data_IF_023484334407
#
_entry.id   IF_023484334407
#
_cell.length_a   1.000
_cell.length_b   1.000
_cell.length_c   1.000
_cell.angle_alpha   90.00
_cell.angle_beta   90.00
_cell.angle_gamma   90.00
#
_symmetry.space_group_name_H-M   'P 1'
#
loop_
_entity.id
_entity.type
_entity.pdbx_description
1 polymer ?
#
# COMPACT_ATOMS: atom_id res chain seq x y z
N UNK A 1 -11.29 -12.92 -37.63
CA UNK A 1 -10.88 -13.35 -36.98
C UNK A 1 -10.29 -12.41 -35.73
N UNK A 2 -10.62 -11.32 -35.97
CA UNK A 2 -10.34 -10.17 -34.55
C UNK A 2 -11.36 -10.49 -33.72
N UNK A 3 -12.91 -11.31 -33.78
CA UNK A 3 -14.14 -11.61 -33.15
C UNK A 3 -13.71 -13.07 -32.18
N UNK A 4 -12.50 -14.26 -32.74
CA UNK A 4 -12.42 -15.16 -32.61
C UNK A 4 -11.29 -15.38 -31.19
N UNK A 5 -10.49 -14.12 -31.84
CA UNK A 5 -9.25 -13.80 -31.22
C UNK A 5 -9.45 -12.84 -29.84
N UNK A 6 -10.48 -11.78 -30.23
CA UNK A 6 -11.44 -11.26 -29.11
C UNK A 6 -12.43 -12.26 -27.52
N UNK A 7 -12.82 -13.48 -28.11
CA UNK A 7 -13.70 -14.27 -27.30
C UNK A 7 -12.54 -14.97 -26.64
N UNK A 8 -11.33 -15.51 -27.56
CA UNK A 8 -10.11 -16.26 -26.69
C UNK A 8 -10.21 -15.63 -25.75
N UNK A 9 -9.52 -14.17 -25.98
CA UNK A 9 -8.84 -13.35 -24.64
C UNK A 9 -9.83 -13.16 -23.98
N UNK A 10 -10.48 -13.10 -24.46
CA UNK A 10 -11.70 -13.02 -23.27
C UNK A 10 -12.14 -13.92 -22.24
N UNK A 11 -12.03 -15.50 -23.20
CA UNK A 11 -12.21 -16.62 -22.32
C UNK A 11 -11.01 -16.57 -21.09
N UNK A 12 -9.74 -16.67 -21.70
CA UNK A 12 -8.69 -17.06 -20.96
C UNK A 12 -8.45 -15.63 -20.05
N UNK A 13 -9.01 -14.40 -20.05
CA UNK A 13 -8.82 -13.34 -19.20
C UNK A 13 -10.04 -14.17 -18.00
N UNK A 14 -11.49 -14.46 -18.50
CA UNK A 14 -12.46 -14.66 -17.24
C UNK A 14 -12.17 -15.65 -16.71
N UNK A 15 -11.57 -16.83 -17.13
CA UNK A 15 -10.92 -18.59 -16.61
C UNK A 15 -10.01 -18.57 -16.00
N UNK A 16 -8.86 -17.70 -16.33
CA UNK A 16 -7.28 -18.43 -15.85
C UNK A 16 -6.49 -17.03 -15.56
N UNK A 17 -6.63 -16.05 -15.79
CA UNK A 17 -5.31 -15.19 -16.23
C UNK A 17 -6.43 -13.73 -15.68
N UNK A 18 -6.08 -12.98 -14.46
CA UNK A 18 -6.53 -11.77 -14.07
C UNK A 18 -6.20 -10.71 -13.75
N UNK A 19 -6.08 -9.58 -14.53
CA UNK A 19 -5.29 -8.17 -14.06
C UNK A 19 -5.71 -7.80 -13.16
N UNK A 20 -4.20 -7.69 -12.24
CA UNK A 20 -4.41 -6.49 -11.21
C UNK A 20 -3.28 -6.02 -10.59
N UNK A 21 -3.85 -4.90 -10.22
CA UNK A 21 -2.79 -3.94 -10.25
C UNK A 21 -2.93 -3.28 -8.77
N UNK A 22 -1.54 -3.14 -8.13
CA UNK A 22 -0.87 -3.01 -6.59
C UNK A 22 -1.36 -1.96 -6.71
N UNK A 23 -2.59 -0.95 -5.64
CA UNK A 23 -2.66 0.30 -5.26
C UNK A 23 -1.71 0.74 -4.34
N UNK A 24 -0.75 -0.20 -3.20
CA UNK A 24 -0.08 0.15 -2.18
C UNK A 24 0.87 -0.26 -2.04
N UNK A 25 1.89 0.43 -1.07
CA UNK A 25 3.50 -0.38 -0.83
C UNK A 25 3.68 -1.89 0.73
N UNK A 26 1.80 -2.41 0.45
CA UNK A 26 1.76 -3.37 1.33
C UNK A 26 3.00 -4.70 0.87
N UNK A 27 2.64 -4.33 -0.17
CA UNK A 27 3.54 -5.84 -0.93
C UNK A 27 5.28 -5.54 -1.14
N UNK A 28 5.54 -4.72 -1.06
CA UNK A 28 6.80 -4.25 -1.15
C UNK A 28 7.85 -5.24 -0.20
N UNK A 29 8.78 -5.69 -0.59
CA UNK A 29 9.70 -5.70 -1.84
C UNK A 29 9.14 -6.47 -2.60
N UNK A 30 8.27 -7.12 -3.01
CA UNK A 30 8.24 -8.50 -3.63
C UNK A 30 7.67 -7.56 -4.48
N UNK A 31 6.49 -6.49 -4.29
CA UNK A 31 5.70 -6.02 -5.62
C UNK A 31 5.70 -4.40 -4.94
N UNK A 32 5.55 -3.78 -5.88
CA UNK A 32 5.79 -1.89 -5.90
C UNK A 32 4.15 -1.71 -6.50
N UNK A 33 3.56 -0.91 -5.15
CA UNK A 33 2.46 -0.09 -5.22
C UNK A 33 2.68 1.17 -5.86
N UNK A 34 1.24 1.87 -6.11
CA UNK A 34 1.94 3.21 -6.97
C UNK A 34 2.67 4.50 -6.25
N UNK A 35 3.47 4.83 -7.25
CA UNK A 35 4.99 5.98 -6.71
C UNK A 35 4.79 7.09 -6.92
N UNK A 36 5.34 8.06 -6.05
CA UNK A 36 4.97 9.65 -6.43
C UNK A 36 6.22 9.89 -7.11
N UNK A 37 6.55 10.10 -7.82
CA UNK A 37 7.83 10.86 -8.71
C UNK A 37 7.47 12.03 -8.81
N UNK A 38 8.11 13.23 -7.44
CA UNK A 38 7.99 14.58 -7.46
C UNK A 38 9.14 15.36 -8.17
N UNK A 39 8.81 16.44 -9.03
CA UNK A 39 9.59 17.50 -9.57
C UNK A 39 9.61 18.58 -8.60
N UNK A 40 10.92 18.84 -8.45
CA UNK A 40 11.33 20.25 -7.43
C UNK A 40 10.80 21.45 -8.37
N UNK A 41 11.07 21.86 -10.11
CA UNK A 41 10.50 22.93 -10.25
C UNK A 41 10.20 22.92 -11.52
N UNK A 42 9.76 23.26 -11.95
CA UNK A 42 8.29 23.71 -13.62
C UNK A 42 8.96 23.16 -14.94
N UNK A 43 10.77 23.46 -14.41
CA UNK A 43 11.99 23.00 -15.89
C UNK A 43 11.61 21.66 -15.93
N UNK A 44 11.49 20.59 -14.56
CA UNK A 44 11.98 19.43 -14.98
C UNK A 44 10.29 18.63 -14.88
N UNK A 45 9.54 19.24 -15.06
CA UNK A 45 7.96 18.71 -15.46
C UNK A 45 8.47 18.31 -16.79
N UNK A 46 7.80 16.84 -17.03
CA UNK A 46 7.74 16.30 -18.12
C UNK A 46 7.01 17.53 -19.29
N UNK A 47 7.45 18.02 -20.77
CA UNK A 47 6.31 18.15 -21.70
C UNK A 47 5.71 16.83 -22.46
N UNK A 48 4.68 17.45 -23.33
CA UNK A 48 3.75 16.14 -23.74
C UNK A 48 4.02 14.85 -24.30
N UNK A 49 5.19 14.95 -25.22
CA UNK A 49 5.64 13.86 -25.84
C UNK A 49 6.62 13.32 -24.34
N UNK A 50 6.96 13.52 -23.39
CA UNK A 50 7.70 13.32 -22.30
C UNK A 50 6.23 12.37 -21.64
N UNK A 51 5.13 13.28 -20.96
CA UNK A 51 3.92 12.67 -20.73
C UNK A 51 3.29 11.15 -21.33
N UNK A 52 3.59 11.19 -22.50
CA UNK A 52 3.54 10.15 -23.46
C UNK A 52 3.99 8.85 -23.53
N UNK A 53 5.38 9.23 -23.34
CA UNK A 53 6.57 7.55 -23.26
C UNK A 53 6.50 7.65 -22.03
N UNK A 54 5.96 8.24 -20.16
CA UNK A 54 5.87 8.16 -19.53
C UNK A 54 5.14 7.06 -18.92
N UNK A 55 3.81 8.09 -19.65
CA UNK A 55 2.17 6.98 -19.69
C UNK A 55 2.36 5.51 -20.21
N UNK A 56 3.20 5.22 -21.05
CA UNK A 56 3.44 3.85 -22.01
C UNK A 56 4.64 3.18 -21.21
N UNK A 57 5.40 3.91 -20.47
CA UNK A 57 6.31 2.74 -20.43
C UNK A 57 6.05 2.71 -18.48
N UNK A 58 5.40 3.36 -17.92
CA UNK A 58 5.51 3.66 -16.44
C UNK A 58 4.07 3.82 -16.12
N UNK A 59 2.90 3.51 -17.08
CA UNK A 59 2.05 4.32 -16.28
C UNK A 59 1.49 5.15 -16.16
N UNK A 60 2.56 6.34 -16.29
CA UNK A 60 2.55 7.47 -15.12
C UNK A 60 0.93 8.16 -15.65
N UNK A 61 0.50 8.75 -14.19
CA UNK A 61 -0.25 9.72 -14.62
C UNK A 61 0.31 11.45 -13.96
N UNK A 62 0.19 12.39 -14.80
CA UNK A 62 0.62 13.62 -14.00
C UNK A 62 -0.49 14.41 -13.18
N UNK A 63 0.37 15.45 -12.47
CA UNK A 63 -0.32 16.13 -11.67
C UNK A 63 0.59 17.77 -11.15
N UNK A 64 -0.26 18.37 -11.26
CA UNK A 64 0.59 19.56 -11.64
C UNK A 64 -0.43 20.72 -10.80
N UNK A 65 -0.54 21.56 -9.72
CA UNK A 65 -0.97 22.50 -9.14
C UNK A 65 0.12 23.73 -9.05
N UNK A 66 -0.18 24.87 -9.98
CA UNK A 66 0.39 26.11 -10.22
C UNK A 66 -0.42 27.22 -9.17
N UNK A 67 0.25 28.08 -8.71
CA UNK A 67 -0.40 29.25 -7.89
C UNK A 67 -0.92 29.97 -9.00
N UNK A 68 -2.06 30.38 -8.67
CA UNK A 68 -3.17 31.49 -9.46
C UNK A 68 -2.67 32.91 -8.89
N UNK A 69 -2.31 33.05 -7.52
CA UNK A 69 -2.37 34.47 -6.86
C UNK A 69 -1.01 34.05 -5.91
N UNK A 70 -0.46 35.33 -5.35
CA UNK A 70 0.38 35.13 -4.84
C UNK A 70 0.38 35.11 -3.51
N UNK A 71 1.02 34.11 -2.32
CA UNK A 71 0.73 34.18 -0.85
C UNK A 71 1.69 33.37 -0.27
N UNK A 72 1.14 32.56 0.91
CA UNK A 72 1.87 31.63 1.41
C UNK A 72 0.80 30.55 1.02
N UNK A 73 1.44 29.35 1.50
CA UNK A 73 0.31 28.05 0.49
C UNK A 73 -0.23 26.95 2.34
N UNK A 74 -1.30 26.88 1.90
CA UNK A 74 -1.63 26.44 3.02
C UNK A 74 -2.61 24.74 1.97
N UNK A 75 -2.96 24.24 3.25
CA UNK A 75 -3.63 23.28 2.53
C UNK A 75 -5.22 22.90 3.75
N UNK A 76 -6.15 23.23 3.14
CA UNK A 76 -7.20 23.77 4.11
C UNK A 76 -7.53 21.95 4.27
N UNK A 77 -8.15 21.82 5.79
CA UNK A 77 -8.89 20.69 6.27
C UNK A 77 -10.12 20.64 6.40
N UNK A 78 -10.75 19.55 5.79
CA UNK A 78 -12.09 19.62 5.49
C UNK A 78 -12.55 18.34 6.56
N UNK A 79 -13.28 19.26 7.94
CA UNK A 79 -13.35 18.55 9.12
C UNK A 79 -12.14 18.35 9.71
N UNK A 80 -11.97 17.22 10.07
CA UNK A 80 -10.65 16.61 10.87
C UNK A 80 -9.50 15.94 9.81
N UNK A 81 -10.06 16.00 8.61
CA UNK A 81 -9.17 15.46 7.51
C UNK A 81 -8.38 15.99 6.28
N UNK A 82 -7.37 15.72 5.71
CA UNK A 82 -6.76 16.78 5.13
C UNK A 82 -7.33 16.28 3.60
N UNK A 83 -8.72 15.64 3.11
CA UNK A 83 -8.94 15.85 2.08
C UNK A 83 -10.73 15.11 2.24
N UNK A 84 -11.53 15.18 1.17
CA UNK A 84 -12.91 14.35 1.06
C UNK A 84 -12.83 13.32 -0.06
N UNK A 85 -13.67 12.45 0.04
CA UNK A 85 -13.78 11.19 -0.93
C UNK A 85 -15.19 11.99 -2.13
N UNK A 86 -14.58 12.19 -3.36
CA UNK A 86 -15.12 12.94 -4.33
C UNK A 86 -15.13 11.73 -5.63
N UNK A 87 -16.65 11.78 -6.49
CA UNK A 87 -16.55 10.57 -7.64
C UNK A 87 -15.72 11.52 -8.75
N UNK A 88 -14.26 11.01 -9.46
CA UNK A 88 -14.00 11.34 -10.77
C UNK A 88 -15.28 11.66 -11.91
N UNK A 89 -15.33 13.02 -12.19
CA UNK A 89 -16.42 12.80 -13.39
C UNK A 89 -15.36 13.37 -14.04
N UNK A 90 -15.68 13.19 -15.79
CA UNK A 90 -14.79 13.05 -17.13
C UNK A 90 -14.60 14.84 -16.96
N UNK A 91 -13.57 15.22 -17.57
CA UNK A 91 -12.55 14.44 -18.44
C UNK A 91 -11.62 13.49 -16.99
N UNK A 92 -11.41 14.01 -15.98
CA UNK A 92 -10.36 13.21 -15.13
C UNK A 92 -10.91 12.00 -14.39
N UNK A 93 -12.37 11.43 -15.36
CA UNK A 93 -12.43 9.87 -14.90
C UNK A 93 -11.87 9.13 -15.68
N UNK A 94 -11.25 7.36 -15.58
CA UNK A 94 -11.22 6.88 -16.94
C UNK A 94 -12.12 6.59 -17.84
N UNK A 95 -11.69 6.90 -19.18
CA UNK A 95 -12.38 6.98 -20.31
C UNK A 95 -13.47 5.48 -20.36
N UNK A 96 -14.49 6.20 -20.05
CA UNK A 96 -15.85 5.49 -20.96
C UNK A 96 -16.36 4.68 -20.00
N UNK A 97 -16.14 4.21 -18.54
CA UNK A 97 -17.02 2.38 -18.31
C UNK A 97 -17.65 3.03 -16.69
N UNK A 98 -16.35 3.86 -15.85
CA UNK A 98 -16.61 3.71 -14.68
C UNK A 98 -16.47 5.29 -13.65
N UNK A 99 -17.35 5.66 -12.41
CA UNK A 99 -16.81 6.77 -12.05
C UNK A 99 -15.70 6.06 -10.96
N UNK A 100 -14.49 6.64 -10.78
CA UNK A 100 -13.58 6.37 -9.58
C UNK A 100 -13.47 7.46 -8.42
N UNK A 101 -13.83 6.49 -7.29
CA UNK A 101 -13.36 7.41 -6.06
C UNK A 101 -12.44 8.22 -6.31
N UNK A 102 -12.00 9.53 -6.18
CA UNK A 102 -11.09 10.24 -5.98
C UNK A 102 -10.78 11.07 -4.42
N UNK A 103 -9.82 11.29 -4.22
CA UNK A 103 -9.57 11.83 -2.77
C UNK A 103 -9.44 13.39 -3.29
N UNK A 104 -9.95 14.03 -2.83
CA UNK A 104 -9.97 15.88 -3.11
C UNK A 104 -9.42 16.81 -1.77
N UNK A 105 -8.25 17.51 -2.92
CA UNK A 105 -7.40 18.09 -1.87
C UNK A 105 -7.42 19.52 -2.02
N UNK A 106 -7.78 20.75 -0.90
CA UNK A 106 -8.36 22.22 -0.85
C UNK A 106 -6.79 22.77 -0.52
N UNK A 107 -5.58 23.22 -1.71
CA UNK A 107 -5.25 24.10 -1.27
C UNK A 107 -5.58 25.72 -1.06
N UNK A 108 -4.57 26.50 -0.49
CA UNK A 108 -5.03 27.86 -0.76
C UNK A 108 -3.22 28.46 -0.70
N UNK A 109 -3.47 30.01 -1.42
CA UNK A 109 -2.63 31.08 -1.84
C UNK A 109 -3.20 32.06 -1.63
N UNK A 110 -2.83 32.90 -1.05
CA UNK A 110 -3.10 34.14 -0.97
C UNK A 110 -4.50 34.37 -1.44
N UNK A 111 -5.34 33.68 -0.30
CA UNK A 111 -6.91 33.91 -0.21
C UNK A 111 -7.61 33.21 -1.39
N UNK A 112 -7.10 32.76 -2.39
CA UNK A 112 -7.35 31.56 -3.62
C UNK A 112 -7.55 30.31 -3.40
N UNK A 113 -8.57 29.81 -3.38
CA UNK A 113 -8.43 28.13 -3.17
C UNK A 113 -8.09 27.27 -4.79
N UNK A 114 -7.26 26.00 -4.31
CA UNK A 114 -6.30 25.46 -5.55
C UNK A 114 -7.31 24.22 -5.22
N UNK A 115 -7.46 23.37 -6.00
CA UNK A 115 -8.56 22.30 -5.86
C UNK A 115 -6.97 20.91 -6.59
N UNK A 116 -6.70 20.19 -6.13
CA UNK A 116 -5.86 18.57 -6.86
C UNK A 116 -6.70 17.38 -6.05
N UNK A 117 -7.13 16.99 -7.19
CA UNK A 117 -7.72 15.39 -7.48
C UNK A 117 -6.57 14.37 -7.15
N UNK A 118 -6.53 13.38 -6.77
CA UNK A 118 -5.59 12.08 -6.79
C UNK A 118 -6.41 10.72 -6.65
N UNK A 119 -6.17 9.45 -7.46
CA UNK A 119 -6.81 8.09 -6.81
C UNK A 119 -7.16 7.76 -5.50
N UNK A 120 -7.93 7.46 -5.23
CA UNK A 120 -8.25 7.15 -3.72
C UNK A 120 -7.43 6.22 -2.96
N UNK A 121 -6.93 5.51 -3.63
CA UNK A 121 -5.55 5.17 -2.83
C UNK A 121 -4.47 5.42 -2.67
N UNK A 122 -4.09 7.09 -3.12
CA UNK A 122 -3.00 6.98 -3.59
C UNK A 122 -2.60 7.82 -1.95
N UNK A 123 -1.22 7.56 -0.88
CA UNK A 123 -1.76 8.64 -0.06
C UNK A 123 -0.46 10.33 -0.33
N UNK A 124 -1.40 11.44 -0.81
CA UNK A 124 -1.19 12.64 -0.83
C UNK A 124 -0.55 13.21 0.57
N UNK A 125 -0.92 12.75 1.55
CA UNK A 125 -0.64 13.38 3.06
C UNK A 125 0.92 13.19 3.41
N UNK A 126 1.22 11.87 2.95
CA UNK A 126 2.69 11.84 3.01
C UNK A 126 3.71 12.51 1.88
N UNK A 127 3.15 12.43 0.75
CA UNK A 127 3.42 13.10 -0.49
C UNK A 127 4.14 14.68 0.54
N UNK A 128 3.13 14.89 0.55
CA UNK A 128 2.99 16.65 0.68
C UNK A 128 3.69 16.49 2.21
N UNK A 129 3.72 15.91 3.28
CA UNK A 129 4.63 15.85 4.42
C UNK A 129 5.78 15.82 4.19
N UNK A 130 6.14 15.01 3.25
CA UNK A 130 7.68 15.12 2.68
C UNK A 130 8.15 15.97 1.93
N UNK A 131 7.44 16.42 1.33
CA UNK A 131 8.31 17.82 -0.18
C UNK A 131 8.20 18.93 1.04
N UNK A 132 7.38 19.43 2.00
CA UNK A 132 7.54 20.40 2.61
C UNK A 132 8.30 20.78 4.17
N UNK A 133 7.88 19.47 4.20
CA UNK A 133 9.02 18.92 6.24
C UNK A 133 9.52 18.19 6.07
N UNK A 134 9.97 17.28 5.05
CA UNK A 134 11.16 16.20 5.53
C UNK A 134 10.01 14.93 6.18
N UNK A 135 9.06 15.32 7.01
CA UNK A 135 8.44 14.25 7.69
C UNK A 135 7.78 13.17 6.87
N UNK A 136 7.13 12.07 7.85
CA UNK A 136 6.40 10.99 7.18
C UNK A 136 5.02 11.37 7.22
N UNK A 137 4.70 11.81 8.68
CA UNK A 137 3.45 12.13 8.79
C UNK A 137 3.02 13.38 9.09
N UNK A 138 1.88 13.64 7.97
CA UNK A 138 1.34 15.15 7.82
C UNK A 138 1.00 15.71 8.74
N UNK A 139 0.82 15.07 10.04
CA UNK A 139 0.46 15.90 11.80
C UNK A 139 1.93 16.06 12.19
N UNK A 140 2.64 15.85 11.65
CA UNK A 140 4.03 16.08 12.23
C UNK A 140 4.98 17.23 11.54
N UNK A 141 3.99 18.06 10.41
CA UNK A 141 4.67 19.49 9.87
C UNK A 141 4.43 20.52 10.84
N UNK A 142 3.48 20.38 11.71
CA UNK A 142 3.47 21.60 12.68
C UNK A 142 4.93 21.98 13.86
N UNK A 143 5.54 20.57 13.75
CA UNK A 143 6.71 20.37 14.43
C UNK A 143 7.97 21.22 13.61
N UNK A 144 7.95 21.26 12.35
CA UNK A 144 8.77 22.26 11.37
C UNK A 144 8.44 23.25 10.52
N UNK A 145 7.57 23.26 10.47
CA UNK A 145 6.52 24.49 9.77
C UNK A 145 5.90 25.33 10.86
N UNK A 146 6.38 26.80 10.81
CA UNK A 146 5.88 27.53 11.86
C UNK A 146 4.35 27.93 11.41
N UNK A 147 3.36 27.75 12.21
CA UNK A 147 2.22 27.75 11.88
C UNK A 147 1.76 29.70 12.15
N UNK A 148 0.54 29.86 11.10
CA UNK A 148 0.48 31.42 11.35
C UNK A 148 -0.47 31.68 12.49
N UNK A 149 -0.59 32.36 13.77
CA UNK A 149 -1.36 33.15 14.69
C UNK A 149 -2.27 33.94 14.26
N UNK A 150 -4.12 33.36 14.15
CA UNK A 150 -4.82 34.39 14.06
C UNK A 150 -5.77 33.54 12.34
N UNK A 151 -5.58 32.47 11.62
CA UNK A 151 -6.46 31.88 11.11
C UNK A 151 -7.17 30.23 11.19
N UNK A 152 -8.58 30.32 11.08
CA UNK A 152 -9.32 29.61 11.48
C UNK A 152 -8.63 27.64 11.77
N UNK A 153 -8.93 26.96 12.39
CA UNK A 153 -8.33 25.85 12.99
C UNK A 153 -8.49 24.98 12.04
N UNK A 154 -8.77 25.26 10.93
CA UNK A 154 -8.92 24.21 9.13
C UNK A 154 -8.08 24.62 8.24
N UNK A 155 -7.10 25.60 8.82
CA UNK A 155 -5.63 25.64 7.95
C UNK A 155 -4.34 24.84 8.21
N UNK A 156 -3.45 24.41 7.64
CA UNK A 156 -2.40 23.85 7.76
C UNK A 156 -1.22 24.11 6.69
N UNK A 157 -0.40 25.46 7.74
CA UNK A 157 0.56 26.03 6.65
C UNK A 157 1.46 24.98 6.14
N UNK A 158 1.76 24.85 4.87
CA UNK A 158 3.14 24.05 4.13
C UNK A 158 3.90 24.48 4.00
N UNK A 159 4.18 25.92 3.89
CA UNK A 159 5.92 26.21 3.59
C UNK A 159 5.95 27.73 4.02
N UNK A 160 6.86 27.96 4.72
CA UNK A 160 7.99 29.31 4.73
C UNK A 160 7.74 30.28 3.59
N UNK A 161 7.63 29.28 2.56
CA UNK A 161 7.82 30.23 1.09
C UNK A 161 7.18 31.05 1.37
N UNK A 162 7.17 32.45 0.57
CA UNK A 162 6.12 32.64 -0.41
C UNK A 162 6.23 32.63 -1.97
N UNK A 163 5.05 32.20 -2.60
CA UNK A 163 4.48 32.07 -3.28
C UNK A 163 4.15 32.71 -4.30
N UNK A 164 4.46 33.37 -6.05
CA UNK A 164 4.09 33.91 -6.23
C UNK A 164 3.37 33.27 -7.33
N UNK A 165 2.45 34.03 -8.13
CA UNK A 165 1.64 33.81 -9.20
C UNK A 165 2.06 33.23 -10.48
N UNK A 166 2.05 31.99 -10.74
CA UNK A 166 2.26 31.20 -12.16
C UNK A 166 3.93 30.21 -11.01
N UNK A 167 4.16 30.33 -9.82
CA UNK A 167 4.79 29.03 -9.48
C UNK A 167 4.25 28.20 -9.59
N UNK A 168 5.44 26.91 -9.25
CA UNK A 168 4.29 25.92 -9.34
C UNK A 168 4.91 25.17 -7.77
N UNK A 169 3.34 25.07 -7.30
CA UNK A 169 3.46 24.57 -5.69
C UNK A 169 3.65 23.12 -5.89
N UNK A 170 2.80 22.16 -6.42
CA UNK A 170 3.28 21.12 -6.56
C UNK A 170 3.27 20.33 -7.88
N UNK A 171 3.89 19.56 -7.96
CA UNK A 171 4.13 18.85 -9.52
C UNK A 171 4.65 17.32 -8.92
N UNK A 172 4.04 16.36 -9.68
CA UNK A 172 4.43 15.04 -9.33
C UNK A 172 3.52 13.86 -10.60
N UNK A 173 4.56 13.26 -10.80
CA UNK A 173 3.68 11.83 -11.17
C UNK A 173 3.32 11.04 -10.25
N UNK A 174 1.86 10.46 -10.77
CA UNK A 174 2.31 8.82 -10.23
C UNK A 174 1.76 7.82 -10.76
N UNK A 175 3.33 6.91 -10.95
CA UNK A 175 3.55 5.68 -11.59
C UNK A 175 2.78 4.77 -10.83
N UNK A 176 2.36 3.80 -11.86
CA UNK A 176 1.58 3.04 -11.67
C UNK A 176 1.63 1.50 -10.60
N UNK A 177 2.97 1.45 -10.16
CA UNK A 177 3.44 0.32 -9.59
C UNK A 177 2.97 -0.90 -10.39
N UNK A 178 3.29 -2.29 -10.14
CA UNK A 178 2.98 -3.35 -10.03
C UNK A 178 1.91 -3.58 -11.01
N UNK A 179 1.58 -3.81 -12.00
CA UNK A 179 0.51 -4.79 -12.62
C UNK A 179 0.99 -6.49 -12.65
N UNK A 180 -0.36 -6.95 -12.29
CA UNK A 180 0.17 -8.45 -11.88
C UNK A 180 -1.13 -9.40 -12.61
N UNK A 181 -0.57 -10.37 -13.18
CA UNK A 181 -1.30 -11.81 -13.50
C UNK A 181 -1.47 -12.61 -11.93
N UNK A 182 -2.84 -12.84 -12.12
CA UNK A 182 -3.65 -14.00 -11.10
C UNK A 182 -3.79 -15.10 -11.57
N UNK A 183 -3.16 -15.78 -11.39
CA UNK A 183 -3.49 -17.45 -11.63
C UNK A 183 -4.84 -17.97 -11.00
N UNK A 184 -5.83 -18.08 -11.71
CA UNK A 184 -7.41 -18.24 -10.72
C UNK A 184 -7.70 -19.93 -11.20
N UNK A 185 -6.85 -20.49 -12.25
CA UNK A 185 -7.58 -21.59 -12.74
C UNK A 185 -6.33 -22.57 -11.71
N UNK A 186 -5.12 -22.59 -11.75
CA UNK A 186 -4.29 -23.86 -10.88
C UNK A 186 -4.52 -23.46 -9.73
N UNK A 187 -5.05 -22.89 -8.69
CA UNK A 187 -5.20 -23.06 -7.15
C UNK A 187 -6.69 -23.60 -7.20
N UNK A 188 -7.63 -23.90 -8.78
CA UNK A 188 -8.31 -25.29 -8.32
C UNK A 188 -8.30 -26.47 -7.97
N UNK A 189 -6.60 -26.54 -7.85
CA UNK A 189 -6.10 -27.72 -8.28
C UNK A 189 -4.63 -27.78 -7.76
N UNK A 190 -4.13 -26.34 -6.98
CA UNK A 190 -2.70 -26.30 -6.53
C UNK A 190 -3.26 -25.99 -4.90
N UNK A 191 -3.21 -26.41 -4.16
CA UNK A 191 -3.11 -25.57 -2.67
C UNK A 191 -1.99 -24.40 -2.49
N UNK A 192 -2.73 -23.58 -2.11
CA UNK A 192 -2.34 -22.41 -1.60
C UNK A 192 -1.13 -22.91 -0.40
N UNK A 193 -0.18 -22.15 -1.12
CA UNK A 193 0.77 -22.48 0.20
C UNK A 193 1.55 -21.31 0.84
N UNK A 194 2.39 -21.33 1.89
CA UNK A 194 3.20 -20.58 2.90
C UNK A 194 4.58 -20.05 1.61
N UNK A 195 4.36 -18.27 1.49
CA UNK A 195 5.61 -17.84 0.72
C UNK A 195 4.38 -17.46 -0.74
N UNK A 196 3.75 -17.79 -1.07
CA UNK A 196 2.86 -17.72 -2.01
C UNK A 196 2.51 -16.24 -1.62
N UNK A 197 2.18 -15.70 -3.00
CA UNK A 197 1.51 -14.10 -2.92
C UNK A 197 0.13 -14.33 -3.70
N UNK A 198 -1.05 -14.41 -2.57
CA UNK A 198 -2.12 -14.48 -2.81
C UNK A 198 -3.25 -13.39 -3.17
N UNK A 199 -4.13 -13.45 -4.11
CA UNK A 199 -4.98 -12.75 -4.18
C UNK A 199 -6.69 -13.62 -3.80
N UNK A 200 -7.09 -12.16 -2.70
CA UNK A 200 -8.39 -12.95 -2.42
C UNK A 200 -9.37 -12.17 -1.85
N UNK A 201 -10.77 -12.32 -1.63
CA UNK A 201 -11.39 -11.62 -1.61
C UNK A 201 -11.64 -10.76 0.04
N UNK A 202 -12.08 -10.05 0.31
CA UNK A 202 -12.55 -9.53 1.74
C UNK A 202 -13.71 -9.79 2.50
N UNK A 203 -15.35 -9.87 1.63
CA UNK A 203 -16.29 -10.08 1.95
C UNK A 203 -16.76 -11.01 2.93
N UNK A 204 -16.41 -11.96 3.18
CA UNK A 204 -16.42 -13.28 3.76
C UNK A 204 -15.67 -13.34 5.67
N UNK A 205 -14.44 -12.26 5.41
CA UNK A 205 -13.57 -12.42 6.22
C UNK A 205 -13.99 -12.01 7.57
N UNK A 206 -14.75 -10.94 7.82
CA UNK A 206 -15.18 -10.06 9.28
C UNK A 206 -15.98 -11.09 9.99
N UNK A 207 -17.11 -12.13 8.83
CA UNK A 207 -17.97 -13.13 9.57
C UNK A 207 -16.93 -14.47 10.01
N UNK A 208 -16.31 -14.42 9.05
CA UNK A 208 -15.23 -16.11 9.25
C UNK A 208 -14.65 -15.52 10.26
N UNK A 209 -13.82 -15.18 10.95
CA UNK A 209 -13.39 -14.74 11.98
C UNK A 209 -14.35 -14.55 13.63
N UNK A 210 -15.27 -13.72 13.16
CA UNK A 210 -16.72 -13.72 14.27
C UNK A 210 -16.54 -15.06 14.72
N UNK A 211 -16.93 -16.12 13.38
CA UNK A 211 -17.71 -17.62 13.89
C UNK A 211 -16.74 -18.16 14.77
N UNK A 212 -15.30 -18.27 14.03
CA UNK A 212 -14.57 -19.10 14.85
C UNK A 212 -13.96 -18.37 16.39
N UNK A 213 -14.07 -17.12 16.48
CA UNK A 213 -13.81 -16.51 17.89
C UNK A 213 -12.36 -16.07 17.71
N UNK A 214 -11.73 -15.40 16.94
CA UNK A 214 -10.49 -15.01 16.55
C UNK A 214 -10.15 -13.78 17.05
N UNK A 215 -8.91 -13.59 17.65
CA UNK A 215 -8.95 -12.46 18.34
C UNK A 215 -8.43 -11.64 17.15
N UNK A 216 -9.22 -10.27 16.99
CA UNK A 216 -8.83 -9.75 16.08
C UNK A 216 -8.47 -8.04 16.59
N UNK A 217 -7.40 -7.09 15.99
CA UNK A 217 -7.30 -6.10 16.41
C UNK A 217 -8.45 -4.51 15.63
N UNK A 218 -8.87 -4.92 14.41
CA UNK A 218 -9.94 -4.42 13.62
C UNK A 218 -10.45 -5.07 12.36
N UNK A 219 -11.33 -4.52 12.10
CA UNK A 219 -12.40 -5.31 10.91
C UNK A 219 -12.01 -4.87 9.26
N UNK A 220 -12.39 -5.20 8.43
CA UNK A 220 -11.83 -4.94 7.28
C UNK A 220 -12.91 -3.97 6.82
N UNK A 221 -14.69 -4.26 7.25
CA UNK A 221 -15.04 -3.48 7.34
C UNK A 221 -15.82 -3.29 5.08
N UNK A 222 -15.29 -3.77 4.25
CA UNK A 222 -15.62 -3.98 2.87
C UNK A 222 -15.24 -5.05 2.10
N UNK A 223 -15.64 -4.95 0.97
CA UNK A 223 -15.70 -6.39 0.23
C UNK A 223 -14.76 -6.22 -1.26
N UNK A 224 -13.62 -6.00 -1.19
CA UNK A 224 -12.39 -5.86 -2.24
C UNK A 224 -11.43 -6.52 -1.78
N UNK A 225 -10.57 -6.75 -3.30
CA UNK A 225 -9.84 -7.55 -3.59
C UNK A 225 -8.24 -7.29 -3.03
N UNK A 226 -7.83 -7.92 -2.46
CA UNK A 226 -6.81 -7.69 -1.38
C UNK A 226 -5.35 -8.89 -1.97
N UNK A 227 -4.26 -8.40 -2.23
CA UNK A 227 -2.80 -8.92 -1.99
C UNK A 227 -2.19 -9.32 -1.04
N UNK A 228 -2.22 -10.42 -0.33
CA UNK A 228 -0.96 -10.46 0.83
C UNK A 228 -0.36 -12.02 0.39
N UNK A 229 0.92 -12.05 0.76
CA UNK A 229 1.82 -13.31 1.22
C UNK A 229 1.02 -14.20 2.12
N UNK A 230 0.70 -15.47 1.89
CA UNK A 230 0.97 -16.47 2.78
C UNK A 230 1.82 -16.49 3.81
N UNK A 231 1.69 -16.58 5.11
CA UNK A 231 2.85 -17.14 5.98
C UNK A 231 2.42 -18.24 6.45
N UNK A 232 1.25 -18.56 7.14
CA UNK A 232 0.43 -19.70 7.81
C UNK A 232 -0.47 -20.61 6.58
N UNK A 233 -0.53 -21.58 6.69
CA UNK A 233 -1.38 -22.97 6.24
C UNK A 233 -1.90 -23.75 7.41
N UNK A 234 -2.91 -24.55 7.01
CA UNK A 234 -3.86 -24.80 8.18
C UNK A 234 -3.31 -25.60 8.97
N UNK A 235 -3.56 -25.08 10.43
CA UNK A 235 -3.19 -25.89 11.43
C UNK A 235 -1.41 -25.50 11.77
N UNK A 236 -0.66 -24.35 11.22
CA UNK A 236 0.86 -23.98 11.94
C UNK A 236 0.72 -23.07 13.06
N UNK A 237 1.76 -23.31 13.27
CA UNK A 237 2.15 -22.29 14.11
C UNK A 237 3.02 -21.13 13.98
N UNK A 238 2.15 -19.89 14.40
CA UNK A 238 2.91 -18.83 13.88
C UNK A 238 3.38 -18.03 15.13
N UNK A 239 4.71 -17.20 15.08
CA UNK A 239 5.13 -16.38 16.13
C UNK A 239 6.37 -15.58 16.14
N UNK A 240 6.42 -14.27 16.14
CA UNK A 240 7.02 -13.53 15.85
C UNK A 240 7.98 -13.12 17.05
N UNK A 241 9.46 -13.51 16.16
CA UNK A 241 10.74 -13.29 17.38
C UNK A 241 11.74 -11.86 17.14
N UNK A 242 11.50 -11.40 18.21
CA UNK A 242 12.09 -10.35 17.98
C UNK A 242 13.32 -10.41 19.15
N UNK A 243 14.79 -9.74 18.18
CA UNK A 243 15.44 -9.78 19.16
C UNK A 243 15.83 -8.89 20.15
N UNK A 244 15.88 -9.09 21.26
CA UNK A 244 16.47 -8.13 22.96
C UNK A 244 17.03 -6.96 22.57
N UNK A 245 18.11 -7.03 21.58
CA UNK A 245 18.24 -5.26 20.98
C UNK A 245 17.81 -4.75 20.73
N UNK A 246 16.35 -4.97 19.95
CA UNK A 246 15.84 -4.02 19.58
C UNK A 246 15.01 -2.92 20.61
N UNK A 247 14.61 -3.59 21.77
CA UNK A 247 14.13 -2.88 23.07
C UNK A 247 14.82 -2.11 23.73
N UNK A 248 16.68 -2.79 23.61
CA UNK A 248 17.76 -2.11 24.85
C UNK A 248 18.30 -0.63 23.68
N UNK A 249 18.59 -0.74 22.65
CA UNK A 249 19.24 -0.05 21.68
C UNK A 249 18.85 1.44 21.18
N UNK A 250 17.52 1.55 21.61
CA UNK A 250 16.92 3.12 20.78
C UNK A 250 16.47 2.85 20.04
N UNK A 251 16.40 1.57 18.75
CA UNK A 251 15.92 1.15 17.47
C UNK A 251 14.12 1.79 17.90
N UNK A 252 13.62 2.90 16.68
CA UNK A 252 12.34 3.11 16.30
C UNK A 252 11.27 2.07 16.57
N UNK A 253 10.08 1.65 17.34
CA UNK A 253 9.39 1.25 17.67
C UNK A 253 7.75 1.56 17.31
N UNK A 254 7.76 3.23 17.10
CA UNK A 254 6.47 3.78 16.93
C UNK A 254 5.30 3.24 15.80
N UNK A 255 6.07 2.48 14.97
CA UNK A 255 4.91 1.92 13.84
C UNK A 255 5.48 -0.01 14.01
N UNK A 256 5.40 0.10 14.77
CA UNK A 256 5.77 -1.60 15.20
C UNK A 256 6.85 -2.16 15.53
N UNK A 257 7.46 -3.31 16.30
CA UNK A 257 8.71 -3.82 16.69
C UNK A 257 9.05 -4.58 15.60
N UNK A 258 10.03 -4.17 15.10
CA UNK A 258 10.91 -5.36 14.13
C UNK A 258 10.92 -6.28 14.58
N UNK A 259 10.53 -7.63 13.80
CA UNK A 259 10.36 -8.82 14.07
C UNK A 259 10.59 -9.99 13.26
N UNK A 260 11.02 -11.06 13.49
CA UNK A 260 11.12 -12.37 12.20
C UNK A 260 9.47 -13.30 12.27
N UNK A 261 9.05 -13.57 11.25
CA UNK A 261 7.95 -14.51 11.30
C UNK A 261 8.48 -16.03 11.38
N UNK A 262 8.31 -16.70 12.55
CA UNK A 262 8.39 -18.33 12.31
C UNK A 262 7.11 -18.59 11.99
N UNK A 263 7.16 -19.52 11.46
CA UNK A 263 6.16 -20.64 11.10
C UNK A 263 6.35 -22.12 11.57
N UNK A 264 5.67 -23.32 12.49
CA UNK A 264 6.45 -24.60 13.26
C UNK A 264 7.43 -24.31 14.11
N UNK A 265 7.90 -23.12 14.50
CA UNK A 265 9.14 -22.89 15.18
C UNK A 265 10.53 -22.62 14.27
N UNK A 266 10.23 -22.40 13.05
CA UNK A 266 11.53 -22.29 12.15
C UNK A 266 11.00 -20.79 11.36
N UNK A 267 11.82 -19.78 10.90
CA UNK A 267 11.92 -18.54 10.37
C UNK A 267 12.26 -18.85 9.13
N UNK A 268 10.71 -18.11 8.71
CA UNK A 268 10.12 -18.37 6.88
C UNK A 268 11.24 -17.78 6.29
N UNK A 269 11.57 -18.22 4.52
CA UNK A 269 12.64 -18.02 4.24
C UNK A 269 12.21 -18.36 2.09
N UNK A 270 13.58 -18.44 2.03
CA UNK A 270 13.28 -18.47 0.39
C UNK A 270 12.78 -17.53 -0.18
N UNK A 271 11.77 -16.65 0.41
CA UNK A 271 11.00 -15.30 -0.43
C UNK A 271 12.05 -13.86 -0.28
N UNK A 272 12.07 -13.24 -1.30
CA UNK A 272 12.97 -12.52 -1.53
C UNK A 272 12.34 -10.89 -0.13
N UNK A 273 11.29 -11.17 -0.10
CA UNK A 273 10.29 -10.68 1.53
C UNK A 273 11.03 -11.07 3.11
N UNK A 274 11.36 -12.30 2.69
CA UNK A 274 11.61 -13.07 4.42
C UNK A 274 12.71 -12.78 4.16
N UNK A 275 13.47 -12.76 4.14
CA UNK A 275 15.53 -12.70 3.64
C UNK A 275 15.71 -11.71 3.70
N UNK A 276 14.78 -10.45 3.19
CA UNK A 276 15.05 -8.95 3.56
C UNK A 276 14.90 -8.61 4.30
N UNK A 277 13.64 -9.20 5.36
CA UNK A 277 12.92 -9.02 6.67
C UNK A 277 14.25 -9.55 7.53
N UNK A 278 14.49 -10.75 7.52
CA UNK A 278 15.32 -11.06 8.11
C UNK A 278 17.03 -10.00 8.65
N UNK A 279 17.55 -9.83 7.16
CA UNK A 279 18.79 -8.84 7.12
C UNK A 279 18.25 -7.26 7.91
N UNK A 280 16.97 -6.94 7.60
CA UNK A 280 16.70 -5.76 8.48
C UNK A 280 16.64 -5.55 9.93
N UNK A 281 15.64 -7.28 10.29
CA UNK A 281 15.87 -7.20 12.05
C UNK A 281 17.76 -7.29 12.11
N UNK A 282 18.21 -8.35 11.67
CA UNK A 282 19.54 -8.05 12.25
C UNK A 282 20.53 -6.88 11.94
N UNK A 283 20.22 -5.85 11.05
CA UNK A 283 20.68 -4.56 10.93
C UNK A 283 20.07 -3.60 11.94
N UNK A 284 19.05 -3.87 12.29
CA UNK A 284 18.29 -2.81 13.06
C UNK A 284 18.58 -3.24 14.72
N UNK A 285 18.95 -4.99 14.96
CA UNK A 285 19.16 -5.47 16.46
C UNK A 285 21.04 -4.63 16.07
N UNK A 286 21.66 -4.57 15.31
CA UNK A 286 22.93 -3.54 15.43
C UNK A 286 23.33 -2.58 15.47
N UNK A 287 22.51 -1.47 14.87
CA UNK A 287 22.25 -0.53 14.94
C UNK A 287 21.08 0.91 14.65
N UNK A 288 20.76 0.89 15.73
CA UNK A 288 19.10 1.49 15.85
C UNK A 288 18.18 2.35 14.54
N UNK A 289 20.03 2.80 13.97
CA UNK A 289 19.53 4.21 13.17
C UNK A 289 19.72 3.09 11.69
N UNK A 290 19.88 2.29 11.43
CA UNK A 290 20.46 1.35 10.30
C UNK A 290 19.42 1.70 9.35
N UNK A 291 19.38 2.21 7.94
CA UNK A 291 18.10 2.15 6.85
C UNK A 291 18.87 1.67 5.49
N UNK A 292 18.24 0.25 5.02
CA UNK A 292 18.58 0.11 3.74
C UNK A 292 18.45 0.79 2.62
N UNK A 293 19.15 0.68 1.60
CA UNK A 293 19.63 1.78 0.38
C UNK A 293 17.31 2.00 -0.16
N UNK A 294 16.92 1.40 -0.36
CA UNK A 294 15.17 1.42 -0.77
C UNK A 294 14.13 1.70 0.25
N UNK A 295 14.66 1.92 1.39
CA UNK A 295 13.87 2.17 2.97
C UNK A 295 12.71 1.17 3.38
N UNK A 296 13.21 -0.02 2.86
CA UNK A 296 12.12 -1.29 3.49
C UNK A 296 12.42 -1.30 4.42
N UNK A 297 11.02 -1.21 5.35
CA UNK A 297 11.09 -1.19 6.82
C UNK A 297 10.50 -2.78 7.51
N UNK A 298 10.64 -3.76 6.59
CA UNK A 298 10.47 -5.32 6.60
C UNK A 298 8.96 -5.42 7.81
N UNK A 299 9.10 -6.70 8.53
CA UNK A 299 7.63 -7.15 9.04
C UNK A 299 7.85 -6.25 10.34
N UNK A 300 6.57 -6.08 10.82
CA UNK A 300 6.65 -5.66 12.37
C UNK A 300 5.58 -6.76 13.34
N UNK A 301 6.11 -7.05 14.28
CA UNK A 301 5.24 -7.48 15.34
C UNK A 301 4.25 -6.66 16.18
N UNK A 302 3.43 -6.76 15.79
CA UNK A 302 1.98 -5.52 16.30
C UNK A 302 1.11 -6.79 16.13
N UNK A 303 -0.50 -6.11 16.49
CA UNK A 303 -1.62 -6.48 16.69
C UNK A 303 -1.57 -8.16 17.45
N UNK A 304 -2.73 -9.04 16.48
CA UNK A 304 -2.63 -10.24 17.34
C UNK A 304 -1.15 -11.18 17.10
N UNK A 305 -0.14 -10.37 16.06
CA UNK A 305 0.98 -11.58 16.17
C UNK A 305 2.21 -10.65 16.32
N UNK A 306 1.48 -10.11 17.74
CA UNK A 306 2.72 -9.04 19.21
C UNK A 306 3.88 -9.76 19.34
N UNK A 307 5.01 -9.38 19.53
CA UNK A 307 5.94 -10.28 20.39
C UNK A 307 5.90 -11.37 21.08
N UNK A 308 6.34 -12.21 21.15
CA UNK A 308 6.14 -13.57 21.56
C UNK A 308 4.77 -13.99 21.75
N UNK A 309 3.58 -13.68 21.09
CA UNK A 309 2.28 -14.01 20.78
C UNK A 309 2.93 -15.02 19.75
N UNK A 310 1.72 -16.03 20.05
CA UNK A 310 1.66 -17.55 18.86
C UNK A 310 0.34 -17.56 18.91
N UNK A 311 0.18 -17.77 17.77
CA UNK A 311 -1.24 -17.90 16.93
C UNK A 311 -1.63 -18.95 16.52
N UNK A 312 -2.65 -19.94 16.16
CA UNK A 312 -2.47 -21.35 15.90
C UNK A 312 -3.46 -21.07 14.28
N UNK A 313 -3.13 -21.48 13.48
CA UNK A 313 -3.93 -21.02 12.26
C UNK A 313 -5.21 -22.42 11.89
N UNK A 314 -6.07 -22.12 12.32
CA UNK A 314 -7.59 -23.42 12.05
C UNK A 314 -7.85 -24.29 11.07
N UNK A 315 -7.77 -25.57 11.71
CA UNK A 315 -7.99 -26.42 10.40
C UNK A 315 -9.41 -26.43 10.21
N UNK A 316 -9.98 -27.21 9.44
CA UNK A 316 -11.34 -27.20 9.03
C UNK A 316 -12.56 -28.24 10.12
N UNK A 317 -11.30 -29.11 10.69
CA UNK A 317 -12.47 -30.36 11.47
C UNK A 317 -12.14 -29.36 13.04
N UNK A 318 -11.25 -28.70 13.58
CA UNK A 318 -10.98 -27.80 14.27
C UNK A 318 -11.69 -26.32 14.92
N UNK A 319 -12.41 -26.08 13.78
CA UNK A 319 -13.62 -24.89 13.76
C UNK A 319 -14.86 -24.95 13.67
N UNK A 320 -16.04 -24.18 14.00
CA UNK A 320 -17.55 -24.27 13.42
C UNK A 320 -17.41 -23.87 12.34
N UNK A 321 -16.85 -23.41 11.30
CA UNK A 321 -17.38 -23.18 9.95
C UNK A 321 -16.85 -24.31 8.88
N UNK A 322 -16.14 -25.27 9.43
CA UNK A 322 -15.68 -26.22 8.92
C UNK A 322 -14.91 -26.01 7.49
N UNK A 323 -14.05 -25.07 7.49
CA UNK A 323 -13.52 -24.11 6.23
C UNK A 323 -11.91 -24.46 7.09
N UNK A 324 -11.06 -24.54 5.79
CA UNK A 324 -9.78 -23.80 6.41
C UNK A 324 -9.87 -22.88 6.16
N UNK A 325 -8.69 -22.57 7.27
CA UNK A 325 -7.77 -20.89 7.38
C UNK A 325 -6.57 -20.64 6.77
N UNK A 326 -6.70 -19.78 6.42
CA UNK A 326 -4.53 -19.35 5.96
C UNK A 326 -4.33 -17.76 6.72
N UNK A 327 -3.04 -17.81 7.28
CA UNK A 327 -3.06 -16.42 7.75
C UNK A 327 -1.85 -15.30 6.51
N UNK A 328 -2.31 -14.31 6.11
CA UNK A 328 -1.75 -13.60 5.54
C UNK A 328 -1.47 -12.36 5.79
N UNK A 329 0.00 -12.21 5.83
CA UNK A 329 0.57 -10.60 5.84
C UNK A 329 1.11 -9.76 4.53
N UNK A 330 0.84 -8.44 4.84
CA UNK A 330 1.70 -8.01 3.82
C UNK A 330 3.37 -8.02 4.04
N UNK A 331 3.95 -7.68 2.81
CA UNK A 331 5.96 -7.65 3.06
C UNK A 331 6.09 -6.15 3.62
N UNK A 332 5.10 -5.63 3.59
CA UNK A 332 6.27 -4.44 4.25
C UNK A 332 4.55 -4.03 5.13
N UNK A 333 5.25 -4.13 6.08
CA UNK A 333 4.28 -4.28 7.22
C UNK A 333 3.70 -3.11 7.70
N UNK A 334 4.44 -1.75 7.66
CA UNK A 334 3.90 -0.35 8.28
C UNK A 334 2.72 0.58 7.26
N UNK A 335 2.92 -0.63 6.21
CA UNK A 335 1.40 0.20 5.12
C UNK A 335 1.23 -1.05 4.81
N UNK A 336 0.37 -1.74 5.81
CA UNK A 336 -0.90 -3.21 5.73
C UNK A 336 -1.44 -3.18 7.12
N UNK A 337 -2.73 -3.19 6.45
CA UNK A 337 -3.65 -4.10 6.65
C UNK A 337 -3.90 -5.18 6.56
N UNK A 338 -3.14 -6.34 7.49
CA UNK A 338 -3.46 -7.59 6.88
C UNK A 338 -3.66 -8.89 8.23
N UNK A 339 -3.36 -10.09 8.35
CA UNK A 339 -3.94 -10.87 9.44
C UNK A 339 -3.62 -10.39 10.49
N UNK A 340 -2.81 -9.75 11.15
CA UNK A 340 -2.35 -9.19 12.02
C UNK A 340 -3.14 -8.24 12.87
N UNK A 341 -3.87 -7.84 11.91
CA UNK A 341 -5.08 -6.65 12.32
C UNK A 341 -6.78 -7.46 12.13
N UNK A 342 -6.79 -8.48 10.84
CA UNK A 342 -8.44 -8.99 10.67
C UNK A 342 -8.25 -10.48 11.12
N UNK A 343 -7.48 -11.10 11.31
CA UNK A 343 -7.47 -12.84 11.46
C UNK A 343 -6.89 -13.27 10.22
N UNK A 344 -7.62 -14.34 9.86
CA UNK A 344 -7.40 -15.39 9.37
C UNK A 344 -8.30 -14.99 7.87
N UNK A 345 -7.63 -15.49 6.86
CA UNK A 345 -8.51 -16.04 5.39
C UNK A 345 -9.27 -17.30 5.39
N UNK A 346 -10.24 -17.53 5.10
CA UNK A 346 -11.15 -18.79 4.54
C UNK A 346 -10.49 -19.10 3.34
N UNK A 347 -10.28 -20.58 3.19
CA UNK A 347 -9.87 -21.16 1.82
C UNK A 347 -10.88 -20.37 0.35
N UNK A 348 -11.97 -20.34 0.70
CA UNK A 348 -12.46 -19.68 -0.33
C UNK A 348 -12.74 -18.09 -0.44
N UNK A 349 -12.28 -17.90 -0.06
CA UNK A 349 -11.87 -16.23 -0.57
C UNK A 349 -10.66 -16.46 -1.07
N UNK A 350 -9.89 -16.91 -1.37
CA UNK A 350 -8.69 -17.26 -2.25
C UNK A 350 -8.84 -17.72 -3.50
N UNK A 351 -8.62 -16.74 -4.13
CA UNK A 351 -8.83 -16.27 -5.79
C UNK A 351 -7.45 -17.29 -6.76
N UNK A 352 -6.12 -16.95 -6.19
CA UNK A 352 -5.29 -17.43 -6.93
C UNK A 352 -4.13 -16.74 -6.72
N UNK A 353 -2.95 -16.49 -6.82
CA UNK A 353 -1.55 -16.63 -7.11
C UNK A 353 -0.83 -15.29 -8.06
N UNK A 354 -0.67 -14.51 -7.51
CA UNK A 354 -0.14 -13.81 -8.39
C UNK A 354 1.05 -14.04 -8.29
N UNK A 355 1.63 -13.98 -9.88
CA UNK A 355 2.85 -14.78 -10.86
C UNK A 355 3.53 -14.80 -11.58
N UNK A 356 3.15 -13.31 -12.61
CA UNK A 356 3.83 -12.22 -13.20
C UNK A 356 3.52 -10.75 -13.17
N UNK A 357 4.23 -10.19 -12.93
CA UNK A 357 4.04 -8.26 -13.54
C UNK A 357 4.47 -8.78 -14.23
N UNK A 358 3.39 -8.17 -15.11
CA UNK A 358 3.57 -7.85 -17.10
C UNK A 358 4.04 -6.33 -16.80
N UNK A 359 3.42 -5.74 -16.09
CA UNK A 359 3.92 -4.16 -16.43
C UNK A 359 4.06 -3.53 -15.34
N UNK A 360 4.56 -2.14 -15.24
CA UNK A 360 5.25 -1.92 -16.31
C UNK A 360 6.71 -2.58 -16.77
N UNK A 361 7.20 -2.24 -18.02
CA UNK A 361 9.03 -2.43 -18.58
C UNK A 361 9.62 -2.22 -17.79
N UNK A 362 9.93 -2.26 -16.21
CA UNK A 362 10.70 -2.19 -15.45
C UNK A 362 11.59 -3.32 -15.31
N UNK A 363 13.15 -3.38 -14.35
CA UNK A 363 13.39 -4.18 -14.14
C UNK A 363 13.00 -5.35 -12.84
N UNK A 364 11.66 -5.05 -12.60
CA UNK A 364 10.66 -5.91 -12.00
C UNK A 364 9.89 -6.55 -12.75
N UNK A 365 10.06 -6.97 -14.03
CA UNK A 365 8.81 -7.56 -15.16
C UNK A 365 9.29 -8.58 -15.49
N UNK A 366 8.56 -9.93 -15.19
CA UNK A 366 8.81 -11.22 -14.89
C UNK A 366 8.12 -11.88 -14.20
N UNK A 367 8.53 -13.09 -13.73
CA UNK A 367 7.91 -13.89 -12.88
C UNK A 367 7.92 -13.15 -11.26
N UNK A 368 6.87 -13.43 -10.60
CA UNK A 368 7.06 -13.27 -8.95
C UNK A 368 7.36 -14.61 -8.00
N UNK A 369 8.57 -13.96 -7.00
CA UNK A 369 8.81 -15.14 -6.30
C UNK A 369 8.11 -15.59 -5.58
#
# INVERSE_FOLDING_TARGET
MLLVAAIVVIGIRSFFVQPFIIPTNSMYPSFSGMQPHVYEDKENTPGFVGRCIDKLLLGASHFSLEAESSGNLYLKLQGQMSFRFDDAKFPEGRFFIFPATVREYLFEVGGKDHVLRVPAEFDLDELIAKRFAGVENLQDLPLIVTQDQGFPSNRLKLSDKHFNKGDLLLGFDILLGDALFVDRFSYNFVHPKSGDPAVFRTGSIDEFNRKIGADVVSQIGEDKYYIKRLVGEPGDVLQMKVPESIFTNGTDVRKGVPGVVHRNGVPLNGKTAFDRNRKRVEDLASDPNAVPDDAYPGYRAEGILTNQATIKVPKANENPTGKKAFFAMGDNSTDSLDGRAWGFVPENEIIGRAFLVYYPFTKRWGFAD
#
